data_IF_997451789890
#
_entry.id   IF_997451789890
#
_cell.length_a   1.000
_cell.length_b   1.000
_cell.length_c   1.000
_cell.angle_alpha   90.00
_cell.angle_beta   90.00
_cell.angle_gamma   90.00
#
_symmetry.space_group_name_H-M   'P 1'
#
loop_
_entity.id
_entity.type
_entity.pdbx_description
1 polymer ?
#
# COMPACT_ATOMS: atom_id res chain seq x y z
N UNK A 1 21.92 10.09 4.00
CA UNK A 1 22.23 9.33 5.41
C UNK A 1 21.32 8.29 5.98
N UNK A 2 19.78 8.80 5.98
CA UNK A 2 19.01 7.92 6.29
C UNK A 2 18.50 6.47 5.27
N UNK A 3 18.37 6.92 3.89
CA UNK A 3 18.34 5.68 3.00
C UNK A 3 19.42 4.82 2.89
N UNK A 4 20.59 5.54 3.26
CA UNK A 4 21.52 4.06 3.42
C UNK A 4 21.54 3.37 4.30
N UNK A 5 21.12 4.22 5.46
CA UNK A 5 20.97 3.31 6.84
C UNK A 5 20.10 2.27 6.92
N UNK A 6 18.89 2.69 6.34
CA UNK A 6 17.43 2.23 6.02
C UNK A 6 17.89 0.41 5.22
N UNK A 7 18.70 1.32 4.47
CA UNK A 7 19.62 -0.19 3.04
C UNK A 7 20.14 -1.17 3.77
N UNK A 8 20.75 -0.50 5.37
CA UNK A 8 21.28 -1.17 5.71
C UNK A 8 21.09 -2.36 6.37
N UNK A 9 20.47 -1.70 7.67
CA UNK A 9 19.23 -2.19 8.23
C UNK A 9 18.41 -3.33 7.49
N UNK A 10 17.49 -3.16 6.07
CA UNK A 10 17.16 -4.15 5.31
C UNK A 10 18.14 -5.66 4.90
N UNK A 11 18.89 -4.93 4.66
CA UNK A 11 20.08 -6.19 3.96
C UNK A 11 20.56 -6.97 5.72
N UNK A 12 21.03 -6.17 6.83
CA UNK A 12 21.33 -6.77 7.66
C UNK A 12 20.34 -7.92 8.38
N UNK A 13 18.70 -7.85 8.23
CA UNK A 13 18.01 -8.63 8.44
C UNK A 13 17.71 -9.56 7.15
N UNK A 14 18.26 -9.31 6.70
CA UNK A 14 18.38 -10.66 5.14
C UNK A 14 17.43 -9.80 3.68
N UNK A 15 16.54 -8.79 4.04
CA UNK A 15 15.50 -8.13 3.20
C UNK A 15 16.31 -7.66 1.60
N UNK A 16 15.79 -7.78 0.68
CA UNK A 16 16.15 -7.28 -0.34
C UNK A 16 15.12 -6.29 -1.08
N UNK A 17 15.28 -5.12 -1.79
CA UNK A 17 14.26 -4.62 -2.20
C UNK A 17 14.15 -4.52 -3.74
N UNK A 18 13.84 -4.81 -4.64
CA UNK A 18 12.95 -4.47 -5.92
C UNK A 18 12.41 -3.93 -6.72
N UNK A 19 12.56 -2.34 -6.80
CA UNK A 19 11.52 -1.34 -7.08
C UNK A 19 11.79 -1.07 -8.15
N UNK A 20 11.16 -0.48 -9.18
CA UNK A 20 10.84 0.21 -10.54
C UNK A 20 10.43 1.72 -9.78
N UNK A 21 11.00 2.49 -10.49
CA UNK A 21 10.42 4.03 -10.04
C UNK A 21 8.86 3.99 -10.20
N UNK A 22 7.80 4.86 -9.75
CA UNK A 22 6.62 5.51 -10.46
C UNK A 22 6.61 6.02 -11.32
N UNK A 23 5.81 5.61 -12.59
CA UNK A 23 5.82 6.08 -13.31
C UNK A 23 5.62 7.65 -13.56
N UNK A 24 4.60 8.00 -12.44
CA UNK A 24 3.91 9.70 -12.56
C UNK A 24 3.93 10.53 -11.03
N UNK A 25 4.11 11.22 -10.84
CA UNK A 25 3.84 12.04 -10.15
C UNK A 25 2.28 11.50 -8.91
N UNK A 26 1.60 10.99 -9.77
CA UNK A 26 0.56 10.22 -8.57
C UNK A 26 0.12 8.75 -8.62
N UNK A 27 -0.30 8.36 -7.46
CA UNK A 27 -0.87 6.87 -7.64
C UNK A 27 -1.32 6.32 -6.17
N UNK A 28 -1.52 5.16 -6.58
CA UNK A 28 -1.98 4.29 -5.29
C UNK A 28 -1.10 3.24 -5.35
N UNK A 29 -0.49 2.87 -4.18
CA UNK A 29 -0.09 1.58 -4.12
C UNK A 29 -0.35 0.78 -3.17
N UNK A 30 -0.80 -0.34 -4.12
CA UNK A 30 -1.57 -1.58 -2.69
C UNK A 30 -0.59 -3.02 -2.23
N UNK A 31 -0.62 -3.19 -1.09
CA UNK A 31 0.33 -3.63 -0.48
C UNK A 31 -0.44 -5.58 -0.33
N UNK A 32 0.02 -6.18 -0.87
CA UNK A 32 -1.20 -7.51 -0.90
C UNK A 32 0.83 -8.79 -0.85
N UNK A 33 0.55 -9.51 -0.13
CA UNK A 33 -0.49 -10.00 0.83
C UNK A 33 -0.25 -9.10 1.97
N UNK A 34 -0.71 -8.68 3.34
CA UNK A 34 -0.84 -7.77 4.13
C UNK A 34 -1.34 -8.40 5.63
N UNK A 35 -0.70 -9.42 6.00
CA UNK A 35 -0.58 -10.11 6.95
C UNK A 35 -0.13 -10.28 8.54
N UNK A 36 0.90 -8.89 8.54
CA UNK A 36 1.94 -8.94 9.80
C UNK A 36 1.74 -7.66 10.23
N UNK A 37 2.37 -7.09 11.44
CA UNK A 37 2.38 -5.68 12.02
C UNK A 37 3.86 -5.35 11.53
N UNK A 38 4.36 -6.65 11.05
CA UNK A 38 5.96 -6.69 10.57
C UNK A 38 6.14 -5.79 8.89
N UNK A 39 5.28 -5.80 8.71
CA UNK A 39 4.83 -5.21 6.87
C UNK A 39 4.91 -3.87 7.14
N UNK A 40 4.65 -3.23 8.18
CA UNK A 40 4.80 -1.30 8.07
C UNK A 40 6.28 -1.15 8.42
N UNK A 41 6.92 -1.67 9.12
CA UNK A 41 8.35 -1.15 9.74
C UNK A 41 8.75 -1.58 8.21
N UNK A 42 8.97 -3.02 7.44
CA UNK A 42 9.69 -3.60 6.45
C UNK A 42 8.99 -2.20 4.96
N UNK A 43 7.82 -1.88 4.72
CA UNK A 43 7.70 -0.73 4.25
C UNK A 43 7.90 0.39 4.26
N UNK A 44 8.16 0.48 5.45
CA UNK A 44 8.37 2.05 5.84
C UNK A 44 10.24 2.02 5.80
N UNK A 45 10.71 1.14 6.01
CA UNK A 45 12.48 1.04 5.57
C UNK A 45 12.87 0.94 4.19
N UNK A 46 11.93 0.25 3.51
CA UNK A 46 11.74 0.06 1.98
C UNK A 46 11.67 1.42 1.57
N UNK A 47 10.54 2.33 1.48
CA UNK A 47 10.15 3.77 1.72
C UNK A 47 11.78 4.77 1.75
N UNK A 48 12.26 4.52 2.71
CA UNK A 48 13.17 5.29 3.18
C UNK A 48 14.53 4.68 2.62
N UNK A 49 14.83 3.84 2.38
CA UNK A 49 15.95 3.57 1.30
C UNK A 49 15.97 3.59 -0.34
N UNK A 50 14.71 3.79 -0.54
CA UNK A 50 14.68 4.22 -2.01
C UNK A 50 13.99 5.68 -2.03
N UNK A 51 13.98 6.40 -0.97
CA UNK A 51 13.67 7.88 -0.84
C UNK A 51 12.04 8.19 -1.64
N UNK A 52 11.14 7.10 -1.59
CA UNK A 52 10.39 7.30 -2.24
C UNK A 52 9.16 8.06 -1.26
N UNK A 53 8.48 8.86 -2.02
CA UNK A 53 7.63 10.01 -0.71
C UNK A 53 6.72 9.13 -0.79
N UNK A 54 6.17 8.55 0.05
CA UNK A 54 5.05 7.86 0.15
C UNK A 54 4.15 8.19 1.61
N UNK A 55 2.58 8.19 0.85
CA UNK A 55 1.76 8.27 1.82
C UNK A 55 0.77 6.79 2.42
N UNK A 56 0.27 6.92 3.60
CA UNK A 56 -0.40 5.86 3.82
C UNK A 56 -1.69 6.05 4.76
N UNK A 57 -2.42 5.53 4.70
CA UNK A 57 -3.96 5.40 5.45
C UNK A 57 -3.68 5.19 6.75
N UNK A 58 -3.90 5.54 7.69
CA UNK A 58 -3.97 4.96 9.07
C UNK A 58 -5.44 4.93 9.76
N UNK A 59 -5.91 4.40 10.52
CA UNK A 59 -6.76 4.31 11.19
C UNK A 59 -7.20 6.21 12.46
N UNK A 60 -7.33 6.77 11.99
CA UNK A 60 -8.47 8.07 12.75
C UNK A 60 -7.61 7.97 14.88
N UNK A 61 -7.80 7.08 15.19
CA UNK A 61 -7.54 6.36 16.93
C UNK A 61 -6.20 6.74 16.66
N UNK A 62 -5.11 6.28 15.73
CA UNK A 62 -4.41 5.93 15.81
C UNK A 62 -2.90 7.68 15.75
N UNK A 63 -4.14 8.20 15.41
CA UNK A 63 -3.53 9.92 15.13
C UNK A 63 -3.74 11.15 16.01
N UNK A 64 -3.39 10.35 17.76
CA UNK A 64 -4.02 10.99 19.15
C UNK A 64 -2.77 11.58 19.46
N UNK A 65 -2.14 12.25 20.23
CA UNK A 65 -1.27 12.21 20.91
C UNK A 65 -0.79 11.16 21.99
N UNK A 66 0.78 10.97 22.05
CA UNK A 66 2.23 11.81 21.19
C UNK A 66 2.40 11.23 20.11
N UNK A 67 1.75 10.21 19.55
CA UNK A 67 2.40 9.80 18.34
C UNK A 67 1.91 10.29 16.82
N UNK A 68 0.46 11.30 16.55
CA UNK A 68 0.16 11.54 15.52
C UNK A 68 1.21 12.61 15.31
N UNK A 69 1.81 13.55 15.49
CA UNK A 69 2.76 14.09 14.81
C UNK A 69 3.73 13.65 14.17
N UNK A 70 4.50 12.26 15.18
CA UNK A 70 5.11 11.54 13.95
C UNK A 70 4.64 10.93 12.96
N UNK A 71 3.70 10.15 13.33
CA UNK A 71 2.52 9.30 12.06
C UNK A 71 2.42 10.16 10.88
N UNK A 72 1.81 11.30 11.45
CA UNK A 72 1.38 12.99 9.71
C UNK A 72 3.48 13.25 9.64
N UNK A 73 3.87 13.01 10.03
CA UNK A 73 5.73 13.49 9.39
C UNK A 73 5.76 12.26 8.39
N UNK A 74 5.80 11.00 8.98
CA UNK A 74 5.82 9.47 8.10
C UNK A 74 5.09 9.83 6.63
N UNK A 75 4.36 10.36 6.76
CA UNK A 75 2.92 10.46 5.52
C UNK A 75 1.94 9.57 5.82
N UNK A 76 1.23 9.67 7.03
CA UNK A 76 0.34 9.21 7.59
C UNK A 76 -1.16 9.90 7.39
N UNK A 77 -1.87 9.56 6.74
CA UNK A 77 -2.92 10.22 6.35
C UNK A 77 -4.44 9.39 7.09
N UNK A 78 -5.08 10.45 8.19
CA UNK A 78 -5.87 9.46 9.42
C UNK A 78 -7.09 9.49 8.34
N UNK A 79 -7.96 8.32 8.41
CA UNK A 79 -9.26 8.04 8.24
C UNK A 79 -10.46 8.00 8.52
N UNK A 80 -11.18 8.10 8.98
CA UNK A 80 -12.36 7.29 9.55
C UNK A 80 -12.91 6.33 8.89
N UNK A 81 -12.35 5.30 9.37
CA UNK A 81 -12.94 3.42 8.77
C UNK A 81 -14.50 3.47 8.72
N UNK A 82 -15.25 4.20 10.05
CA UNK A 82 -16.56 4.35 10.30
C UNK A 82 -17.33 4.62 9.11
N UNK A 83 -17.40 6.20 8.55
CA UNK A 83 -17.66 6.88 7.75
C UNK A 83 -17.60 6.36 6.57
N UNK A 84 -17.85 5.29 5.68
CA UNK A 84 -17.46 4.77 4.31
C UNK A 84 -17.59 6.17 3.28
N UNK A 85 -19.01 6.60 3.46
CA UNK A 85 -19.39 8.00 2.68
C UNK A 85 -18.32 8.92 3.09
N UNK A 86 -17.75 9.39 1.65
CA UNK A 86 -17.00 10.45 1.65
C UNK A 86 -15.62 10.55 2.08
N UNK A 87 -14.97 9.03 2.23
CA UNK A 87 -13.35 8.44 2.26
C UNK A 87 -13.02 8.98 0.81
N UNK A 88 -13.45 8.41 -0.32
CA UNK A 88 -13.03 8.32 -1.69
C UNK A 88 -12.86 9.98 -2.06
N UNK A 89 -14.25 10.46 -1.52
CA UNK A 89 -13.88 12.22 -1.92
C UNK A 89 -13.01 13.25 -0.99
N UNK A 90 -12.64 12.51 0.27
CA UNK A 90 -11.16 13.14 0.92
C UNK A 90 -10.32 12.71 0.14
N UNK A 91 -10.05 11.73 -0.12
CA UNK A 91 -8.71 10.92 -0.43
C UNK A 91 -8.34 11.60 -2.28
N UNK A 92 -9.37 11.52 -2.86
CA UNK A 92 -9.49 12.39 -4.03
C UNK A 92 -9.05 13.88 -3.92
N UNK A 93 -9.59 14.34 -3.13
CA UNK A 93 -9.02 16.43 -2.79
C UNK A 93 -7.96 16.48 -2.07
N UNK A 94 -7.07 14.92 -1.65
CA UNK A 94 -5.86 14.92 -1.05
C UNK A 94 -4.91 15.06 -2.66
N UNK A 95 -5.25 14.03 -3.73
CA UNK A 95 -4.34 13.90 -4.90
C UNK A 95 -4.55 14.96 -5.66
N UNK A 96 -5.77 15.76 -5.71
CA UNK A 96 -6.21 17.20 -6.25
C UNK A 96 -5.02 18.42 -5.67
N UNK A 97 -4.99 18.34 -4.45
CA UNK A 97 -4.29 19.60 -3.80
C UNK A 97 -2.40 19.70 -3.74
N UNK A 98 -2.07 17.79 -4.12
CA UNK A 98 -0.68 18.02 -4.19
C UNK A 98 -0.29 17.90 -5.49
N UNK A 99 0.51 18.01 -5.44
CA UNK A 99 2.26 18.01 -6.71
C UNK A 99 2.34 16.70 -7.15
N UNK A 100 2.55 15.97 -5.76
CA UNK A 100 3.28 14.78 -5.84
C UNK A 100 2.11 13.46 -4.71
N UNK A 101 1.90 12.63 -5.05
CA UNK A 101 0.94 11.57 -3.85
C UNK A 101 0.90 10.29 -4.46
N UNK A 102 2.01 9.52 -3.83
CA UNK A 102 1.98 7.80 -3.66
C UNK A 102 1.37 6.97 -2.76
N UNK A 103 -0.29 6.61 -2.75
CA UNK A 103 -0.58 6.63 -1.38
C UNK A 103 -0.78 4.92 -1.41
N UNK A 104 0.12 4.52 -0.19
CA UNK A 104 0.07 3.05 -0.41
C UNK A 104 -1.31 2.49 1.15
N UNK A 105 -2.39 1.32 0.27
CA UNK A 105 -3.35 1.01 0.79
C UNK A 105 -2.93 -0.55 1.20
N UNK A 106 -3.12 -1.17 2.13
CA UNK A 106 -3.47 -2.74 2.15
C UNK A 106 -4.91 -2.77 1.68
N UNK A 107 -5.16 -3.68 0.64
CA UNK A 107 -6.36 -3.76 0.38
C UNK A 107 -7.50 -4.78 1.23
N UNK A 108 -6.98 -5.57 1.82
CA UNK A 108 -7.59 -6.57 3.02
C UNK A 108 -7.68 -5.29 4.09
N UNK A 109 -7.71 -4.13 4.61
CA UNK A 109 -7.89 -3.55 5.40
C UNK A 109 -8.22 -3.96 6.71
N UNK A 110 -7.57 -4.92 6.80
CA UNK A 110 -6.56 -5.56 7.96
C UNK A 110 -5.47 -6.61 8.09
N UNK A 111 -5.41 -7.47 9.06
CA UNK A 111 -4.44 -8.23 9.45
C UNK A 111 -4.59 -9.72 9.55
N UNK A 112 -5.93 -9.69 9.57
CA UNK A 112 -6.78 -10.79 10.32
C UNK A 112 -6.92 -11.24 8.72
N UNK A 113 -7.51 -12.64 8.11
CA UNK A 113 -8.44 -13.26 7.38
C UNK A 113 -9.21 -12.72 6.66
N UNK A 114 -9.43 -12.40 5.31
CA UNK A 114 -11.09 -11.89 5.19
C UNK A 114 -11.10 -12.72 3.65
N UNK A 115 -12.66 -12.83 3.11
CA UNK A 115 -12.79 -13.25 2.00
C UNK A 115 -12.84 -12.69 0.61
N UNK A 116 -12.73 -11.29 0.68
CA UNK A 116 -12.34 -10.01 -0.39
C UNK A 116 -11.99 -8.95 0.10
N UNK A 117 -10.81 -8.63 -1.13
CA UNK A 117 -10.49 -7.45 -0.49
C UNK A 117 -11.44 -6.23 -0.99
N UNK A 118 -11.48 -4.95 -0.26
CA UNK A 118 -11.80 -3.97 -0.09
C UNK A 118 -12.23 -2.75 -1.59
N UNK A 119 -13.03 -2.63 -2.20
CA UNK A 119 -13.09 -2.03 -3.62
C UNK A 119 -12.80 -0.73 -3.07
N UNK A 120 -12.61 -0.14 -2.07
CA UNK A 120 -12.05 1.15 -2.21
C UNK A 120 -10.72 1.53 -2.60
N UNK A 121 -9.72 0.77 -2.70
CA UNK A 121 -8.43 1.21 -4.04
C UNK A 121 -8.88 1.50 -5.05
N UNK A 122 -9.72 0.72 -6.08
CA UNK A 122 -10.21 0.77 -7.08
C UNK A 122 -10.86 1.31 -7.02
N UNK A 123 -12.18 2.09 -6.79
CA UNK A 123 -13.10 3.11 -6.21
C UNK A 123 -11.83 4.49 -6.74
N UNK A 124 -11.10 4.20 -5.78
CA UNK A 124 -10.22 5.63 -5.83
C UNK A 124 -9.50 5.62 -6.86
N UNK A 125 -8.84 4.73 -7.53
CA UNK A 125 -8.13 4.99 -8.58
C UNK A 125 -8.66 5.41 -9.85
N UNK A 126 -9.96 4.89 -9.89
CA UNK A 126 -10.84 5.26 -11.11
C UNK A 126 -11.03 7.04 -10.95
N UNK A 127 -11.43 7.36 -9.55
CA UNK A 127 -11.92 8.20 -9.34
C UNK A 127 -11.06 9.33 -9.82
N UNK A 128 -9.85 9.21 -9.11
CA UNK A 128 -8.74 10.03 -9.12
C UNK A 128 -7.55 10.22 -10.57
N UNK A 129 -8.46 8.59 -11.31
CA UNK A 129 -7.42 8.87 -12.88
C UNK A 129 -5.87 8.42 -12.83
N UNK A 130 -5.38 7.59 -11.56
CA UNK A 130 -4.35 7.55 -11.35
C UNK A 130 -4.26 5.87 -11.61
N UNK A 131 -3.24 5.75 -11.67
CA UNK A 131 -2.60 4.43 -11.89
C UNK A 131 -2.17 3.69 -10.33
N UNK A 132 -2.39 2.15 -10.61
CA UNK A 132 -2.47 1.61 -9.37
C UNK A 132 -0.69 0.63 -9.41
N UNK A 133 -0.28 0.87 -8.73
CA UNK A 133 1.26 -0.04 -8.00
C UNK A 133 1.16 -1.20 -7.18
N UNK A 134 1.51 -2.02 -7.72
CA UNK A 134 1.23 -3.67 -7.07
C UNK A 134 2.87 -3.63 -6.13
N UNK A 135 2.75 -4.04 -4.99
CA UNK A 135 3.42 -3.88 -4.02
C UNK A 135 3.50 -4.95 -3.07
N UNK A 136 4.35 -5.34 -3.05
CA UNK A 136 4.42 -6.88 -2.07
C UNK A 136 5.46 -7.18 -1.36
N UNK A 137 5.42 -7.70 -0.19
CA UNK A 137 6.22 -8.15 0.92
C UNK A 137 6.27 -9.78 1.31
N UNK A 138 7.07 -10.41 -0.05
CA UNK A 138 7.39 -11.67 0.40
C UNK A 138 8.27 -12.18 0.96
N UNK A 139 7.69 -12.71 2.22
CA UNK A 139 8.58 -13.28 3.53
C UNK A 139 9.13 -14.41 2.95
N UNK A 140 8.89 -15.58 1.98
CA UNK A 140 9.57 -16.44 1.50
C UNK A 140 10.71 -15.85 0.94
N UNK A 141 11.07 -15.68 -0.02
CA UNK A 141 12.06 -15.22 -0.39
C UNK A 141 12.88 -13.58 0.25
N UNK A 142 12.42 -13.05 1.23
CA UNK A 142 12.45 -11.89 1.53
C UNK A 142 12.83 -10.78 0.79
N UNK A 143 11.63 -10.59 0.15
CA UNK A 143 11.88 -9.67 -1.01
C UNK A 143 10.53 -8.38 -0.63
N UNK A 144 10.78 -7.01 -0.45
CA UNK A 144 10.15 -6.06 -0.66
C UNK A 144 9.78 -5.60 -1.93
N UNK A 145 9.10 -6.07 -3.18
CA UNK A 145 8.82 -5.84 -4.25
C UNK A 145 7.73 -4.55 -4.74
N UNK A 146 8.11 -3.89 -6.02
CA UNK A 146 7.47 -2.87 -6.31
C UNK A 146 7.77 -2.84 -7.95
N UNK A 147 7.47 -3.79 -8.78
CA UNK A 147 7.88 -3.69 -10.17
C UNK A 147 6.39 -3.72 -11.13
N UNK A 148 5.63 -3.64 -11.14
CA UNK A 148 4.01 -3.52 -11.84
C UNK A 148 3.40 -2.43 -11.14
N UNK A 149 3.12 -1.28 -12.65
CA UNK A 149 2.10 -0.32 -12.58
C UNK A 149 1.22 -0.72 -13.66
N UNK A 150 0.13 -0.57 -13.23
CA UNK A 150 -1.78 -1.28 -13.99
C UNK A 150 -2.29 0.18 -13.71
N UNK A 151 -2.66 0.83 -15.29
CA UNK A 151 -4.28 1.75 -15.03
C UNK A 151 -5.32 0.80 -15.14
N UNK A 152 -6.33 0.81 -14.37
CA UNK A 152 -7.36 0.30 -13.84
C UNK A 152 -8.15 0.52 -15.26
N UNK A 153 -9.26 -0.56 -16.16
CA UNK A 153 -9.86 0.38 -17.49
C UNK A 153 -11.41 0.29 -16.63
N UNK A 154 -12.07 -0.08 -15.51
CA UNK A 154 -13.32 0.07 -15.06
C UNK A 154 -13.71 -1.43 -15.01
N UNK A 155 -13.24 -2.72 -15.47
CA UNK A 155 -13.75 -3.96 -15.59
C UNK A 155 -12.74 -4.60 -14.73
N UNK A 156 -13.51 -4.63 -13.61
CA UNK A 156 -13.27 -5.19 -12.36
C UNK A 156 -12.75 -6.68 -12.42
N UNK A 157 -13.53 -7.34 -13.08
CA UNK A 157 -12.72 -8.84 -13.27
C UNK A 157 -11.81 -8.70 -14.09
N UNK A 158 -11.42 -8.15 -15.64
CA UNK A 158 -10.47 -7.86 -16.05
C UNK A 158 -8.81 -7.67 -15.48
N UNK A 159 -9.07 -6.30 -14.54
CA UNK A 159 -8.23 -5.56 -13.93
C UNK A 159 -7.54 -6.74 -12.68
N UNK A 160 -8.85 -7.34 -12.05
CA UNK A 160 -8.29 -8.06 -11.32
C UNK A 160 -6.87 -9.72 -11.55
N UNK A 161 -7.63 -9.81 -12.64
CA UNK A 161 -6.70 -11.06 -13.20
C UNK A 161 -5.54 -10.67 -13.70
N UNK A 162 -5.44 -9.66 -14.24
CA UNK A 162 -3.72 -8.81 -14.21
C UNK A 162 -3.48 -8.36 -12.64
N UNK A 163 -3.74 -8.23 -11.61
CA UNK A 163 -3.36 -7.75 -10.74
C UNK A 163 -3.29 -9.65 -9.81
N UNK A 164 -3.50 -10.27 -10.14
CA UNK A 164 -3.37 -11.82 -9.78
C UNK A 164 -2.31 -12.23 -10.03
N UNK A 165 -1.87 -12.43 -11.51
CA UNK A 165 -0.61 -13.07 -12.05
C UNK A 165 0.63 -11.81 -11.18
N UNK A 166 0.60 -11.02 -11.05
CA UNK A 166 1.91 -10.30 -10.28
C UNK A 166 1.80 -10.72 -9.20
N UNK A 167 0.37 -10.75 -8.49
CA UNK A 167 1.06 -11.63 -7.00
C UNK A 167 1.18 -12.95 -6.50
N UNK A 168 0.71 -13.80 -7.90
CA UNK A 168 0.71 -15.35 -7.78
C UNK A 168 2.39 -15.74 -7.07
N UNK A 169 2.25 -16.46 -6.01
CA UNK A 169 3.47 -17.27 -5.08
C UNK A 169 3.65 -16.01 -4.24
N UNK A 170 3.19 -15.19 -3.83
CA UNK A 170 3.86 -13.88 -2.85
C UNK A 170 3.25 -14.57 -1.38
N UNK A 171 4.08 -14.56 -1.01
CA UNK A 171 3.71 -15.30 0.03
C UNK A 171 4.07 -14.66 1.83
N UNK A 172 2.80 -13.74 2.58
CA UNK A 172 2.80 -12.77 3.62
C UNK A 172 3.52 -13.90 4.78
N UNK A 173 3.76 -13.10 6.07
CA UNK A 173 4.04 -13.34 7.06
C UNK A 173 3.46 -14.48 7.74
N UNK A 174 2.15 -14.68 7.66
CA UNK A 174 0.60 -15.50 7.65
C UNK A 174 0.15 -15.54 6.87
N UNK A 175 0.64 -16.88 5.83
CA UNK A 175 0.00 -17.35 4.67
C UNK A 175 -1.66 -17.22 4.84
N UNK A 176 -1.46 -18.01 5.93
CA UNK A 176 -3.47 -18.79 6.14
C UNK A 176 -3.54 -17.20 6.32
N UNK A 177 -3.83 -15.97 6.33
CA UNK A 177 -4.58 -14.86 6.69
C UNK A 177 -4.88 -13.90 5.38
N UNK A 178 -4.11 -14.26 4.52
CA UNK A 178 -4.33 -13.78 3.22
C UNK A 178 -5.32 -13.84 2.88
N UNK A 179 -5.89 -12.84 2.34
CA UNK A 179 -7.40 -12.61 1.79
C UNK A 179 -7.58 -12.72 0.37
N UNK A 180 -8.19 -13.76 -0.55
CA UNK A 180 -8.70 -13.49 -1.69
C UNK A 180 -8.74 -12.97 -2.48
N UNK A 181 -7.69 -12.51 -3.58
CA UNK A 181 -7.94 -11.49 -4.64
C UNK A 181 -8.90 -10.99 -5.50
N UNK A 182 -10.26 -10.54 -4.66
CA UNK A 182 -11.49 -10.48 -5.26
C UNK A 182 -11.97 -9.25 -4.46
N UNK A 183 -12.44 -8.80 -5.22
CA UNK A 183 -13.09 -7.19 -4.69
C UNK A 183 -14.49 -7.54 -4.04
N UNK A 184 -14.63 -7.07 -2.63
CA UNK A 184 -15.81 -6.91 -1.95
C UNK A 184 -17.32 -6.23 -3.22
N UNK A 185 -18.29 -7.30 -2.95
CA UNK A 185 -19.81 -6.94 -3.93
C UNK A 185 -20.06 -5.57 -3.94
#
# INVERSE_FOLDING_TARGET
>A
MLGTLATAILALFGWKTDIVPPPGPKGILIVYPHTSNWDFPLGYLTRLAMRLPLSFVGKDSLFRWPVAGLLRRMGGIPVNRRERTGLIAQLQGEFERRDWMWLAIAPEGTRSHVAHLKSGFYRLAIAAGVPVGLAFIDYRTRVVGLRTYVTLTGDPDADLERIREVYAGKVGKHPELAGELRLEP
#
